data_IF_780791814914
#
_entry.id   IF_780791814914
#
_cell.length_a   1.000
_cell.length_b   1.000
_cell.length_c   1.000
_cell.angle_alpha   90.00
_cell.angle_beta   90.00
_cell.angle_gamma   90.00
#
_symmetry.space_group_name_H-M   'P 1'
#
loop_
_entity.id
_entity.type
_entity.pdbx_description
1 polymer ?
#
# COMPACT_ATOMS: atom_id res chain seq x y z
N UNK A 1 -79.97 32.97 54.14
CA UNK A 1 -80.75 30.68 54.85
C UNK A 1 -79.52 29.88 53.86
N UNK A 2 -78.88 29.23 54.74
CA UNK A 2 -78.48 27.48 54.74
C UNK A 2 -77.65 27.58 53.22
N UNK A 3 -76.72 26.57 53.51
CA UNK A 3 -75.76 26.21 54.07
C UNK A 3 -74.24 26.13 54.08
N UNK A 4 -73.89 26.43 55.07
CA UNK A 4 -72.09 25.99 54.87
C UNK A 4 -72.06 24.51 54.75
N UNK A 5 -70.30 24.54 54.30
CA UNK A 5 -69.33 23.37 54.19
C UNK A 5 -68.58 23.28 52.41
N UNK A 6 -67.48 23.95 53.32
CA UNK A 6 -66.22 23.49 53.78
C UNK A 6 -65.10 22.32 52.92
N UNK A 7 -64.41 22.57 52.13
CA UNK A 7 -63.26 21.87 51.71
C UNK A 7 -62.80 20.76 50.73
N UNK A 8 -62.12 21.06 50.74
CA UNK A 8 -61.01 19.54 50.19
C UNK A 8 -61.65 19.15 48.82
N UNK A 9 -60.47 19.72 47.45
CA UNK A 9 -59.68 18.16 47.02
C UNK A 9 -59.66 18.43 45.41
N UNK A 10 -58.19 18.81 44.67
CA UNK A 10 -57.48 18.40 44.05
C UNK A 10 -58.19 18.70 42.41
N UNK A 11 -57.88 19.95 42.23
CA UNK A 11 -57.11 20.33 40.67
C UNK A 11 -56.87 18.97 39.86
N UNK A 12 -57.78 18.28 38.78
CA UNK A 12 -57.37 17.72 37.23
C UNK A 12 -56.88 19.04 36.69
N UNK A 13 -56.00 19.06 36.73
CA UNK A 13 -54.65 19.64 35.39
C UNK A 13 -54.43 18.54 35.08
N UNK A 14 -55.57 18.10 33.59
CA UNK A 14 -54.78 17.44 32.50
C UNK A 14 -53.44 18.12 31.97
N UNK A 15 -52.64 18.13 31.94
CA UNK A 15 -51.48 18.33 31.57
C UNK A 15 -51.18 17.04 30.40
N UNK A 16 -51.62 17.33 29.46
CA UNK A 16 -51.32 16.67 28.44
C UNK A 16 -49.67 16.09 28.08
N UNK A 17 -49.44 15.18 28.85
CA UNK A 17 -47.76 14.89 28.42
C UNK A 17 -47.36 14.31 27.11
N UNK A 18 -46.82 15.81 27.06
CA UNK A 18 -46.25 14.95 25.14
C UNK A 18 -44.85 14.72 25.55
N UNK A 19 -45.15 12.99 25.32
CA UNK A 19 -43.95 12.04 25.34
C UNK A 19 -43.08 12.22 24.07
N UNK A 20 -42.13 13.50 24.82
CA UNK A 20 -41.25 13.43 23.89
C UNK A 20 -39.81 11.90 23.70
N UNK A 21 -40.70 10.86 22.87
CA UNK A 21 -39.91 10.10 22.56
C UNK A 21 -38.13 9.82 22.52
N UNK A 22 -37.43 10.09 23.43
CA UNK A 22 -35.67 10.58 23.88
C UNK A 22 -35.72 9.09 22.61
N UNK A 23 -35.29 9.29 21.65
CA UNK A 23 -34.82 8.07 20.85
C UNK A 23 -33.48 7.70 21.58
N UNK A 24 -33.40 6.48 22.02
CA UNK A 24 -31.97 5.90 22.33
C UNK A 24 -30.86 6.75 21.71
N UNK A 25 -30.52 7.67 22.46
CA UNK A 25 -28.80 8.06 21.94
C UNK A 25 -28.21 6.76 22.33
N UNK A 26 -27.08 6.39 20.93
CA UNK A 26 -26.73 5.06 20.83
C UNK A 26 -25.44 4.98 21.61
N UNK A 27 -25.31 4.99 22.89
CA UNK A 27 -24.10 5.53 23.41
C UNK A 27 -22.77 4.50 22.59
N UNK A 28 -22.23 5.35 21.86
CA UNK A 28 -21.10 4.93 21.56
C UNK A 28 -19.44 4.74 22.49
N UNK A 29 -19.71 3.32 22.67
CA UNK A 29 -19.16 2.78 24.02
C UNK A 29 -18.00 1.96 22.76
N UNK A 30 -17.06 1.79 23.52
CA UNK A 30 -15.18 0.76 23.76
C UNK A 30 -15.42 -0.68 24.45
N UNK A 31 -16.45 -1.51 23.75
CA UNK A 31 -16.63 -3.15 24.33
C UNK A 31 -16.19 -4.13 23.57
N UNK A 32 -15.11 -3.44 22.58
CA UNK A 32 -14.54 -4.79 21.66
C UNK A 32 -15.08 -5.61 20.54
N UNK A 33 -16.60 -4.94 20.01
CA UNK A 33 -17.05 -4.90 18.58
C UNK A 33 -17.08 -4.71 17.72
N UNK A 34 -17.26 -5.05 16.76
CA UNK A 34 -17.26 -4.15 15.48
C UNK A 34 -18.94 -3.38 15.61
N UNK A 35 -18.35 -1.70 15.62
CA UNK A 35 -19.41 -1.07 15.95
C UNK A 35 -19.98 -0.41 13.99
N UNK A 36 -20.98 -0.73 13.93
CA UNK A 36 -21.88 -0.64 13.35
C UNK A 36 -22.29 0.73 13.03
N UNK A 37 -21.92 1.68 12.02
CA UNK A 37 -21.82 2.75 11.30
C UNK A 37 -23.15 2.97 10.32
N UNK A 38 -23.35 4.38 10.54
CA UNK A 38 -24.54 4.94 9.91
C UNK A 38 -24.65 5.92 9.38
N UNK A 39 -25.16 7.03 8.29
CA UNK A 39 -25.16 8.28 8.31
C UNK A 39 -25.55 9.33 9.41
N UNK A 40 -25.73 8.61 9.89
CA UNK A 40 -26.22 9.62 11.42
C UNK A 40 -25.37 10.12 12.93
N UNK A 41 -24.60 8.39 12.88
CA UNK A 41 -23.43 8.66 13.96
C UNK A 41 -22.21 8.27 13.72
N UNK A 42 -21.97 8.52 12.09
CA UNK A 42 -20.69 8.59 11.19
C UNK A 42 -19.85 9.71 12.01
N UNK A 43 -20.02 11.03 11.74
CA UNK A 43 -19.42 12.33 12.30
C UNK A 43 -19.04 12.25 13.89
N UNK A 44 -20.40 11.71 14.41
CA UNK A 44 -20.17 11.54 16.17
C UNK A 44 -19.30 10.63 16.70
N UNK A 45 -18.79 9.37 16.02
CA UNK A 45 -18.06 8.27 16.26
C UNK A 45 -16.92 8.97 16.00
N UNK A 46 -16.71 9.93 14.62
CA UNK A 46 -14.82 10.27 14.52
C UNK A 46 -14.93 11.23 15.40
N UNK A 47 -15.76 11.77 16.12
CA UNK A 47 -15.35 13.17 16.84
C UNK A 47 -14.97 12.02 18.00
N UNK A 48 -15.73 11.45 18.77
CA UNK A 48 -15.77 10.87 20.03
C UNK A 48 -14.53 9.94 20.47
N UNK A 49 -13.91 9.38 19.31
CA UNK A 49 -13.13 8.03 19.46
C UNK A 49 -11.58 8.47 18.63
N UNK A 50 -10.61 8.82 19.67
CA UNK A 50 -9.25 9.10 19.30
C UNK A 50 -8.50 8.05 18.02
N UNK A 51 -8.80 7.12 18.03
CA UNK A 51 -8.79 6.42 17.33
C UNK A 51 -9.85 5.17 16.64
N UNK A 52 -10.41 5.19 15.63
CA UNK A 52 -11.25 4.34 14.72
C UNK A 52 -10.59 3.84 13.18
N UNK A 53 -10.93 2.70 13.22
CA UNK A 53 -10.74 2.29 12.13
C UNK A 53 -11.89 1.90 11.23
N UNK A 54 -12.25 2.12 10.38
CA UNK A 54 -13.25 1.82 9.48
C UNK A 54 -13.70 1.24 8.19
N UNK A 55 -14.24 -0.29 8.01
CA UNK A 55 -14.42 -0.73 7.00
C UNK A 55 -15.62 -0.21 6.18
N UNK A 56 -15.46 0.64 4.81
CA UNK A 56 -16.52 1.09 4.12
C UNK A 56 -16.58 -0.36 3.53
N UNK A 57 -18.05 -0.88 3.11
CA UNK A 57 -18.12 -2.11 2.72
C UNK A 57 -19.40 -2.29 1.75
N UNK A 58 -19.42 -3.28 0.92
CA UNK A 58 -20.96 -3.63 0.53
C UNK A 58 -21.25 -5.12 0.79
N UNK A 59 -22.37 -5.29 1.25
CA UNK A 59 -22.79 -6.48 1.70
C UNK A 59 -22.81 -8.19 0.31
N UNK A 60 -22.66 -7.32 -0.53
CA UNK A 60 -22.04 -8.33 -2.17
C UNK A 60 -21.11 -8.15 -2.16
N UNK A 61 -19.57 -7.33 -1.73
CA UNK A 61 -18.70 -7.85 -2.45
C UNK A 61 -18.32 -8.99 -1.31
N UNK A 62 -17.76 -9.60 -1.91
CA UNK A 62 -16.56 -11.68 -2.03
C UNK A 62 -15.56 -10.51 -0.82
N UNK A 63 -14.41 -9.83 -1.27
CA UNK A 63 -13.84 -9.25 -0.36
C UNK A 63 -13.90 -8.60 1.05
N UNK A 64 -14.97 -8.01 1.11
CA UNK A 64 -15.54 -7.41 2.43
C UNK A 64 -15.81 -8.79 3.42
N UNK A 65 -16.58 -9.76 2.89
CA UNK A 65 -17.28 -10.98 2.99
C UNK A 65 -16.05 -11.59 3.93
N UNK A 66 -14.86 -11.99 3.62
CA UNK A 66 -13.54 -12.44 3.95
C UNK A 66 -12.80 -11.04 4.91
N UNK A 67 -12.85 -10.20 4.99
CA UNK A 67 -12.63 -9.06 6.13
C UNK A 67 -13.28 -9.23 7.27
N UNK A 68 -14.63 -9.28 7.13
CA UNK A 68 -15.53 -8.94 8.82
C UNK A 68 -15.05 -10.30 9.51
N UNK A 69 -14.54 -11.54 9.78
CA UNK A 69 -14.26 -12.65 10.63
C UNK A 69 -12.82 -11.80 11.22
N UNK A 70 -12.32 -10.98 10.41
CA UNK A 70 -10.82 -10.32 10.98
C UNK A 70 -11.03 -9.37 11.66
N UNK A 71 -11.49 -8.92 11.14
CA UNK A 71 -11.83 -7.61 12.20
C UNK A 71 -12.82 -7.63 13.17
N UNK A 72 -13.55 -8.91 13.29
CA UNK A 72 -14.11 -9.44 14.83
C UNK A 72 -13.37 -10.02 16.00
N UNK A 73 -12.51 -10.55 14.80
CA UNK A 73 -11.06 -11.16 16.00
C UNK A 73 -10.25 -10.06 16.33
N UNK A 74 -10.15 -8.92 15.69
CA UNK A 74 -9.10 -7.84 15.72
C UNK A 74 -9.96 -6.61 17.29
N UNK A 75 -10.86 -6.25 17.21
CA UNK A 75 -11.53 -5.71 17.72
C UNK A 75 -11.60 -5.33 19.60
N UNK A 76 -11.52 -6.95 19.68
CA UNK A 76 -11.14 -7.15 21.44
C UNK A 76 -10.36 -7.22 21.89
N UNK A 77 -8.95 -7.75 20.64
CA UNK A 77 -7.38 -7.27 21.27
C UNK A 77 -7.13 -5.25 21.14
N UNK A 78 -7.88 -4.66 19.92
CA UNK A 78 -7.39 -3.72 19.80
C UNK A 78 -8.83 -2.65 20.80
N UNK A 79 -9.47 -3.28 21.25
CA UNK A 79 -10.29 -2.00 22.24
C UNK A 79 -9.54 -2.30 23.80
N UNK A 80 -8.34 -2.91 24.41
CA UNK A 80 -7.66 -3.58 25.11
C UNK A 80 -6.40 -2.90 25.42
N UNK A 81 -6.14 -1.97 24.52
CA UNK A 81 -4.82 -0.99 24.38
C UNK A 81 -5.06 -0.21 25.74
N UNK A 82 -4.22 0.19 25.83
CA UNK A 82 -3.94 1.69 26.88
C UNK A 82 -5.01 2.50 25.89
N UNK A 83 -4.29 3.01 25.09
CA UNK A 83 -5.06 4.00 24.33
C UNK A 83 -5.94 2.88 22.88
N UNK A 84 -7.45 2.74 23.09
CA UNK A 84 -8.05 2.00 22.16
C UNK A 84 -8.12 2.41 20.95
N UNK A 85 -8.41 1.28 19.84
CA UNK A 85 -8.47 1.29 18.35
C UNK A 85 -9.88 0.82 18.15
N UNK A 86 -10.77 1.46 17.95
CA UNK A 86 -12.10 1.08 17.53
C UNK A 86 -12.15 0.40 16.27
N UNK A 87 -12.64 -0.73 16.31
CA UNK A 87 -13.01 -0.78 14.87
C UNK A 87 -14.65 -1.15 14.61
N UNK A 88 -14.67 -0.38 13.28
CA UNK A 88 -16.14 0.01 12.74
C UNK A 88 -15.94 -0.08 11.10
N UNK A 89 -17.65 -0.39 11.09
CA UNK A 89 -17.74 -0.38 9.26
C UNK A 89 -18.84 0.25 9.18
N UNK A 90 -19.08 0.51 7.70
CA UNK A 90 -19.98 1.31 7.40
C UNK A 90 -20.73 0.84 5.68
N UNK A 91 -21.92 0.49 5.73
CA UNK A 91 -22.63 -0.06 4.54
C UNK A 91 -22.57 1.25 3.34
N UNK A 92 -21.34 1.00 2.75
CA UNK A 92 -21.18 2.76 1.88
C UNK A 92 -22.25 2.80 0.58
N UNK A 93 -22.36 1.50 0.27
CA UNK A 93 -23.45 0.55 -0.93
C UNK A 93 -24.95 1.53 -0.77
N UNK A 94 -25.19 1.29 0.85
CA UNK A 94 -26.70 1.60 1.32
C UNK A 94 -26.63 3.68 1.77
N UNK A 95 -25.19 3.96 2.11
CA UNK A 95 -24.94 5.55 2.05
C UNK A 95 -24.55 5.71 1.72
N UNK A 96 -24.54 5.82 0.09
CA UNK A 96 -24.02 6.48 -1.11
C UNK A 96 -23.66 8.03 -1.10
N UNK A 97 -24.96 8.92 -0.23
CA UNK A 97 -24.29 9.89 -0.14
C UNK A 97 -22.98 11.03 0.16
N UNK A 98 -22.98 10.04 1.61
CA UNK A 98 -21.72 9.63 2.19
C UNK A 98 -20.55 9.25 2.03
N UNK A 99 -20.71 8.07 1.22
CA UNK A 99 -19.50 7.43 0.38
C UNK A 99 -18.83 8.13 -0.32
N UNK A 100 -20.01 9.54 -1.13
CA UNK A 100 -19.37 9.95 -2.31
C UNK A 100 -18.61 11.56 -1.49
N UNK A 101 -19.35 11.66 -0.29
CA UNK A 101 -18.71 12.71 0.41
C UNK A 101 -17.43 12.70 0.47
N UNK A 102 -17.07 11.03 1.06
CA UNK A 102 -16.25 11.22 1.71
C UNK A 102 -14.71 10.52 0.49
N UNK A 103 -14.90 10.29 -0.57
CA UNK A 103 -14.81 9.68 -1.96
C UNK A 103 -14.07 8.31 -1.80
N UNK A 104 -15.52 7.59 -1.13
CA UNK A 104 -15.02 5.95 -1.50
C UNK A 104 -15.58 5.09 -2.83
N UNK A 105 -14.95 4.83 -3.83
CA UNK A 105 -14.98 4.54 -4.96
C UNK A 105 -14.99 3.16 -5.20
N UNK A 106 -14.51 2.47 -3.67
CA UNK A 106 -14.28 1.07 -4.26
C UNK A 106 -14.44 0.29 -2.87
N UNK A 107 -14.73 -1.04 -2.81
CA UNK A 107 -14.83 -1.75 -1.66
C UNK A 107 -13.98 -3.10 -1.42
N UNK A 108 -13.55 -3.62 -0.32
CA UNK A 108 -13.27 -2.45 1.05
C UNK A 108 -12.93 -1.15 0.93
N UNK A 109 -12.86 0.01 1.39
CA UNK A 109 -11.68 1.09 1.16
C UNK A 109 -12.27 0.83 2.99
N UNK A 110 -10.62 0.95 3.50
CA UNK A 110 -10.26 0.87 5.23
C UNK A 110 -9.73 2.13 5.30
N UNK A 111 -10.40 2.75 5.62
CA UNK A 111 -9.81 3.96 6.60
C UNK A 111 -9.27 3.99 8.19
N UNK A 112 -8.18 4.41 8.72
CA UNK A 112 -7.78 5.03 10.31
C UNK A 112 -8.41 6.38 10.17
N UNK A 113 -9.34 6.80 11.12
CA UNK A 113 -9.12 7.87 11.79
C UNK A 113 -8.54 8.26 12.95
N UNK A 114 -7.32 9.20 12.69
CA UNK A 114 -6.37 9.29 14.45
C UNK A 114 -6.24 10.63 14.65
N UNK A 115 -7.98 11.55 15.39
CA UNK A 115 -8.09 12.37 15.92
C UNK A 115 -9.01 12.97 14.90
N UNK A 116 -9.79 12.35 14.12
CA UNK A 116 -10.43 13.01 13.56
C UNK A 116 -9.59 12.83 11.89
N UNK A 117 -8.15 12.27 11.61
CA UNK A 117 -7.45 13.16 10.93
C UNK A 117 -7.36 11.42 9.95
N UNK A 118 -8.20 11.46 8.55
CA UNK A 118 -8.36 10.09 7.97
C UNK A 118 -6.95 10.04 7.46
N UNK A 119 -6.77 8.55 7.37
CA UNK A 119 -5.96 8.19 6.26
C UNK A 119 -6.06 6.94 6.19
N UNK A 120 -5.98 6.59 4.52
CA UNK A 120 -6.88 5.45 3.95
C UNK A 120 -5.31 4.30 3.82
N UNK A 121 -5.77 2.91 4.54
CA UNK A 121 -5.02 1.95 4.93
C UNK A 121 -5.01 0.73 4.06
N UNK A 122 -3.48 0.30 3.65
CA UNK A 122 -3.31 -0.61 2.57
C UNK A 122 -2.38 -1.54 3.23
N UNK A 123 -2.34 -1.63 4.65
CA UNK A 123 -1.49 -2.40 5.50
C UNK A 123 -2.32 -4.16 4.93
N UNK A 124 -1.88 -5.15 5.98
CA UNK A 124 -2.26 -6.27 5.92
C UNK A 124 -4.07 -6.58 6.79
N UNK A 125 -4.90 -7.49 6.09
CA UNK A 125 -6.09 -8.04 6.56
C UNK A 125 -6.29 -8.93 7.08
N UNK A 126 -5.32 -9.78 7.75
CA UNK A 126 -5.29 -10.74 8.41
C UNK A 126 -5.53 -10.37 9.96
N UNK A 127 -6.13 -10.90 10.73
CA UNK A 127 -6.49 -10.47 12.44
C UNK A 127 -5.19 -10.12 13.21
N UNK A 128 -4.34 -10.61 13.25
CA UNK A 128 -3.00 -10.75 13.84
C UNK A 128 -1.87 -9.65 13.37
N UNK A 129 -2.08 -9.52 12.05
CA UNK A 129 -0.95 -9.13 11.27
C UNK A 129 -1.72 -7.20 11.35
N UNK A 130 -3.48 -7.06 11.56
CA UNK A 130 -3.63 -5.76 11.47
C UNK A 130 -3.50 -5.47 12.64
N UNK A 131 -4.40 -6.27 14.09
CA UNK A 131 -3.54 -5.54 15.19
C UNK A 131 -2.04 -5.36 15.15
N UNK A 132 -1.05 -5.99 14.92
CA UNK A 132 0.37 -5.41 14.88
C UNK A 132 0.33 -4.23 14.05
N UNK A 133 -0.20 -3.92 12.75
CA UNK A 133 -0.04 -2.65 11.97
C UNK A 133 -0.59 -1.68 13.27
N UNK A 134 -2.09 -2.06 13.33
CA UNK A 134 -2.78 -0.76 13.93
C UNK A 134 -2.18 -0.33 15.11
N UNK A 135 -1.45 -1.20 15.93
CA UNK A 135 -0.91 -0.62 17.46
C UNK A 135 0.26 0.22 17.21
N UNK A 136 0.63 0.66 16.22
CA UNK A 136 2.18 1.72 15.67
C UNK A 136 1.12 2.80 15.72
N UNK A 137 -0.03 2.98 15.73
CA UNK A 137 -0.86 4.23 15.29
C UNK A 137 -1.25 5.35 16.89
N UNK A 138 -1.07 4.47 17.85
CA UNK A 138 -1.10 4.30 19.01
C UNK A 138 -0.02 4.47 20.28
N UNK A 139 0.80 3.79 19.66
CA UNK A 139 2.20 3.39 20.49
C UNK A 139 3.13 4.86 21.00
N UNK A 140 3.54 5.13 22.01
CA UNK A 140 4.28 6.24 22.60
C UNK A 140 5.12 7.34 20.98
N UNK A 141 6.10 8.13 21.34
CA UNK A 141 6.66 8.92 20.05
C UNK A 141 7.97 8.41 20.10
N UNK A 142 8.12 7.65 21.64
CA UNK A 142 9.47 6.85 21.76
C UNK A 142 8.72 6.04 22.87
N UNK A 143 9.59 5.08 22.45
CA UNK A 143 9.35 3.74 23.71
C UNK A 143 10.25 4.24 24.65
N UNK A 144 10.27 3.48 26.00
CA UNK A 144 11.73 3.30 26.59
C UNK A 144 11.51 2.06 27.18
N UNK A 145 12.77 1.13 26.95
CA UNK A 145 13.00 0.53 27.17
C UNK A 145 13.79 -0.27 28.55
N UNK A 146 13.75 -1.03 29.66
CA UNK A 146 14.26 -0.88 30.51
C UNK A 146 15.44 -2.60 30.92
N UNK A 147 15.29 -2.69 29.45
CA UNK A 147 15.94 -4.14 29.91
C UNK A 147 16.32 -4.30 28.24
N UNK A 148 17.26 -5.28 27.82
CA UNK A 148 17.83 -6.14 26.85
C UNK A 148 16.31 -6.70 26.39
N UNK A 149 16.14 -7.77 27.30
CA UNK A 149 14.31 -8.34 26.92
C UNK A 149 13.27 -7.64 26.32
N UNK A 150 13.05 -6.35 27.20
CA UNK A 150 12.09 -5.75 26.41
C UNK A 150 12.55 -5.11 25.22
N UNK A 151 14.07 -4.90 24.78
CA UNK A 151 14.47 -4.40 23.34
C UNK A 151 14.23 -5.67 22.05
N UNK A 152 14.14 -7.13 23.05
CA UNK A 152 13.63 -8.01 21.91
C UNK A 152 11.92 -7.71 21.53
N UNK A 153 11.67 -8.05 22.62
CA UNK A 153 9.89 -8.32 22.93
C UNK A 153 9.67 -6.68 21.94
N UNK A 154 9.70 -5.72 22.30
CA UNK A 154 9.99 -4.39 21.06
C UNK A 154 10.12 -4.78 19.76
N UNK A 155 11.05 -5.35 19.56
CA UNK A 155 11.33 -5.44 18.05
C UNK A 155 10.37 -6.27 17.28
N UNK A 156 9.97 -7.62 18.38
CA UNK A 156 9.20 -8.26 17.89
C UNK A 156 7.95 -7.91 17.88
N UNK A 157 7.21 -7.11 18.62
CA UNK A 157 5.97 -6.46 18.44
C UNK A 157 5.92 -5.45 17.41
N UNK A 158 7.05 -4.42 17.27
CA UNK A 158 6.99 -3.80 16.25
C UNK A 158 6.68 -4.48 14.87
N UNK A 159 7.12 -5.87 14.54
CA UNK A 159 7.21 -6.57 13.38
C UNK A 159 7.74 -5.91 11.88
N UNK A 160 7.30 -6.05 11.30
CA UNK A 160 8.29 -6.00 9.87
C UNK A 160 7.69 -5.05 8.74
N UNK A 161 6.34 -4.58 9.26
CA UNK A 161 5.73 -3.49 8.10
C UNK A 161 6.67 -1.70 8.54
N UNK A 162 7.36 -1.50 9.66
CA UNK A 162 7.86 -0.65 10.04
C UNK A 162 9.38 -0.23 10.10
N UNK A 163 10.70 0.43 10.05
CA UNK A 163 11.48 0.63 10.50
C UNK A 163 11.53 0.95 11.75
N UNK A 164 12.62 0.34 12.29
CA UNK A 164 12.67 0.72 14.01
C UNK A 164 14.06 1.06 14.30
N UNK A 165 13.89 2.33 14.67
CA UNK A 165 14.99 3.07 15.82
C UNK A 165 15.22 2.97 16.88
N UNK A 166 16.25 2.48 17.53
CA UNK A 166 16.74 2.11 18.79
C UNK A 166 18.10 2.91 19.33
N UNK A 167 17.69 3.86 20.33
CA UNK A 167 18.83 4.76 20.85
C UNK A 167 19.15 4.12 22.23
N UNK A 168 20.56 3.54 21.57
CA UNK A 168 21.25 2.75 23.08
C UNK A 168 22.11 3.63 23.45
N UNK A 169 21.93 4.21 25.02
CA UNK A 169 22.55 4.93 25.78
C UNK A 169 21.86 6.50 25.61
N UNK A 170 21.18 6.28 24.73
CA UNK A 170 20.43 8.11 24.58
C UNK A 170 19.42 8.23 25.25
N UNK A 171 19.08 9.43 25.79
CA UNK A 171 17.78 10.01 26.21
C UNK A 171 16.64 10.03 25.35
N UNK A 172 15.59 10.14 25.73
CA UNK A 172 14.17 10.18 24.58
C UNK A 172 13.84 11.43 24.20
N UNK A 173 14.39 12.27 24.79
CA UNK A 173 14.14 13.97 24.09
C UNK A 173 15.03 13.92 23.70
N UNK A 174 16.07 13.28 23.42
CA UNK A 174 16.96 13.74 22.37
C UNK A 174 16.50 13.44 20.76
N UNK A 175 15.31 12.30 20.92
CA UNK A 175 14.83 11.50 19.21
C UNK A 175 13.25 11.63 19.63
N UNK A 176 12.70 12.34 20.78
CA UNK A 176 11.12 12.97 20.67
C UNK A 176 10.70 13.43 20.03
N UNK A 177 11.11 14.29 18.68
CA UNK A 177 10.84 15.40 18.00
C UNK A 177 10.57 14.22 16.65
N UNK A 178 11.87 13.30 16.55
CA UNK A 178 11.58 12.00 15.38
C UNK A 178 10.54 11.50 15.52
N UNK A 179 10.08 10.60 16.64
CA UNK A 179 9.52 10.12 17.15
C UNK A 179 7.95 10.62 16.74
N UNK A 180 7.43 12.13 17.31
CA UNK A 180 6.57 12.22 16.38
C UNK A 180 6.25 12.87 15.31
N UNK A 181 7.26 13.35 14.60
CA UNK A 181 7.48 14.11 12.92
C UNK A 181 6.99 12.81 12.04
N UNK A 182 8.09 11.19 12.53
CA UNK A 182 8.09 9.92 12.01
C UNK A 182 6.87 8.72 12.52
N UNK A 183 6.24 9.35 13.12
CA UNK A 183 4.96 8.43 13.98
C UNK A 183 4.57 7.46 13.40
N UNK A 184 4.26 7.67 11.98
CA UNK A 184 3.19 6.77 10.66
C UNK A 184 4.29 6.22 10.28
N UNK A 185 5.39 6.36 10.05
CA UNK A 185 6.58 5.57 9.33
C UNK A 185 7.45 4.67 10.06
N UNK A 186 7.94 5.17 10.98
CA UNK A 186 8.63 4.44 11.84
C UNK A 186 8.43 4.16 13.17
N UNK A 187 8.90 2.99 13.91
CA UNK A 187 9.36 3.11 15.20
C UNK A 187 10.49 3.70 15.90
N UNK A 188 10.15 4.42 17.28
CA UNK A 188 11.52 4.73 17.77
C UNK A 188 10.98 4.50 18.91
N UNK A 189 12.54 4.02 19.77
CA UNK A 189 12.85 3.65 21.21
C UNK A 189 14.13 4.10 21.65
N UNK A 190 14.23 3.99 23.13
CA UNK A 190 15.65 4.00 23.54
C UNK A 190 15.77 3.10 24.49
N UNK A 191 16.87 2.18 24.98
CA UNK A 191 17.38 1.32 25.87
C UNK A 191 18.16 1.54 26.98
N UNK A 192 17.90 2.15 28.08
CA UNK A 192 18.21 2.68 29.55
C UNK A 192 19.70 1.69 30.05
N UNK A 193 19.41 0.35 29.26
CA UNK A 193 20.63 -0.65 28.92
C UNK A 193 21.15 -0.77 28.00
N UNK A 194 22.77 -1.32 28.31
CA UNK A 194 23.33 -1.69 27.19
C UNK A 194 24.58 -2.60 27.67
N UNK A 195 24.06 -3.90 27.22
CA UNK A 195 24.66 -4.78 27.17
C UNK A 195 25.63 -5.63 25.98
N UNK A 196 26.77 -6.02 26.16
CA UNK A 196 27.24 -6.91 24.91
C UNK A 196 26.29 -7.60 24.20
N UNK A 197 25.19 -8.38 24.89
CA UNK A 197 24.52 -9.17 23.96
C UNK A 197 23.93 -8.24 23.26
N UNK A 198 23.40 -7.06 23.32
CA UNK A 198 22.57 -5.96 22.46
C UNK A 198 23.62 -5.61 21.71
N UNK A 199 24.56 -5.33 22.13
CA UNK A 199 26.24 -4.57 21.08
C UNK A 199 25.90 -5.39 19.50
N UNK A 200 26.56 -7.08 20.27
CA UNK A 200 26.76 -8.27 19.12
C UNK A 200 25.62 -8.29 18.35
N UNK A 201 24.05 -8.09 19.12
CA UNK A 201 22.72 -8.37 18.07
C UNK A 201 22.29 -7.38 17.44
N UNK A 202 22.69 -6.08 17.82
CA UNK A 202 22.37 -4.84 16.70
C UNK A 202 24.01 -4.22 16.17
N UNK A 203 24.90 -4.80 16.31
CA UNK A 203 25.99 -4.28 15.43
C UNK A 203 26.87 -3.10 15.60
N UNK A 204 26.59 -3.30 17.05
CA UNK A 204 27.04 -1.35 17.33
C UNK A 204 28.55 -1.91 17.85
N UNK A 205 29.45 -0.95 18.13
CA UNK A 205 30.47 -1.19 19.02
C UNK A 205 30.63 -0.03 20.09
N UNK A 206 29.96 1.11 20.57
CA UNK A 206 29.75 1.93 21.57
C UNK A 206 28.34 2.48 21.46
N UNK A 207 28.65 2.70 22.87
CA UNK A 207 27.45 3.78 23.13
C UNK A 207 27.68 5.35 23.49
N UNK A 208 27.17 6.47 23.05
CA UNK A 208 25.88 5.88 22.23
C UNK A 208 25.78 5.83 21.18
N UNK A 209 24.15 5.30 20.75
CA UNK A 209 24.36 5.12 19.13
C UNK A 209 23.10 5.05 19.05
N UNK A 210 22.55 5.47 17.64
CA UNK A 210 20.95 4.90 17.33
C UNK A 210 20.99 3.93 16.05
N UNK A 211 20.74 2.95 16.30
CA UNK A 211 20.50 1.86 15.52
C UNK A 211 19.28 1.83 14.90
N UNK A 212 19.64 1.79 13.69
CA UNK A 212 18.37 1.58 12.94
C UNK A 212 17.80 0.26 11.66
N UNK A 213 16.98 -0.12 12.09
CA UNK A 213 16.95 -2.04 11.37
C UNK A 213 15.49 -1.63 10.48
N UNK A 214 15.56 -2.36 9.17
CA UNK A 214 14.56 -1.84 7.87
C UNK A 214 14.11 -3.66 8.43
N UNK A 215 12.99 -4.16 8.40
CA UNK A 215 13.03 -5.64 8.55
C UNK A 215 12.65 -6.20 7.02
N UNK A 216 11.99 -5.01 6.02
CA UNK A 216 11.51 -5.34 4.62
C UNK A 216 12.68 -5.68 3.62
N UNK A 217 13.72 -4.68 4.05
CA UNK A 217 15.14 -4.85 3.21
C UNK A 217 15.77 -6.13 4.23
N UNK A 218 15.96 -6.78 5.17
CA UNK A 218 16.95 -6.79 6.19
C UNK A 218 18.11 -6.19 6.03
N UNK A 219 18.13 -4.74 6.10
CA UNK A 219 19.21 -3.52 6.44
C UNK A 219 19.31 -3.34 7.79
N UNK A 220 20.40 -3.02 8.65
CA UNK A 220 20.80 -2.30 9.61
C UNK A 220 22.21 -1.30 9.22
N UNK A 221 21.74 0.07 9.88
CA UNK A 221 22.82 0.96 10.18
C UNK A 221 23.20 1.23 11.68
N UNK A 222 24.16 2.04 11.59
CA UNK A 222 24.32 2.61 12.89
C UNK A 222 24.68 3.99 13.01
N UNK A 223 24.63 4.76 14.33
CA UNK A 223 24.62 6.28 14.10
C UNK A 223 25.57 6.59 15.32
N UNK A 224 27.06 7.04 14.78
CA UNK A 224 27.28 7.25 16.60
C UNK A 224 27.36 8.55 17.07
N UNK A 225 26.67 9.71 16.46
CA UNK A 225 26.35 11.03 16.20
C UNK A 225 27.45 11.39 15.18
N UNK A 226 27.47 13.30 15.18
CA UNK A 226 26.44 14.10 16.53
C UNK A 226 25.42 13.72 16.59
N UNK A 227 24.73 13.71 17.72
CA UNK A 227 22.93 13.47 18.33
C UNK A 227 22.55 14.75 18.30
N UNK A 228 22.60 15.64 17.14
CA UNK A 228 21.93 17.10 16.57
C UNK A 228 20.34 17.08 15.89
N UNK A 229 19.66 17.57 15.64
CA UNK A 229 18.56 17.19 15.33
C UNK A 229 19.06 17.53 13.28
N UNK A 230 19.60 17.90 13.20
CA UNK A 230 20.04 17.82 11.58
C UNK A 230 20.30 16.84 11.20
N UNK A 231 21.72 15.99 11.98
CA UNK A 231 22.31 15.13 11.62
C UNK A 231 21.54 13.78 11.70
N UNK A 232 20.84 13.93 12.64
CA UNK A 232 19.89 12.66 13.46
C UNK A 232 18.41 12.41 12.27
N UNK A 233 17.97 13.65 11.79
CA UNK A 233 17.08 13.84 10.97
C UNK A 233 17.36 13.14 9.68
N UNK A 234 18.67 13.31 9.05
CA UNK A 234 19.30 13.27 7.90
C UNK A 234 19.48 11.17 8.18
N UNK A 235 20.10 10.88 9.54
CA UNK A 235 20.11 9.41 9.23
C UNK A 235 18.85 8.70 9.20
N UNK A 236 17.83 9.51 9.56
CA UNK A 236 16.68 8.61 9.98
C UNK A 236 16.22 8.51 8.40
N UNK A 237 16.01 9.89 7.21
CA UNK A 237 15.50 9.85 6.32
C UNK A 237 16.46 8.97 5.25
N UNK A 238 17.72 8.80 5.36
CA UNK A 238 18.72 8.36 4.88
C UNK A 238 18.58 6.38 5.16
N UNK A 239 17.94 5.54 6.45
CA UNK A 239 17.40 4.52 6.75
C UNK A 239 16.08 4.21 6.37
N UNK A 240 15.55 5.09 5.69
CA UNK A 240 13.90 4.81 5.03
C UNK A 240 13.70 3.81 4.03
N UNK A 241 15.07 4.02 3.35
CA UNK A 241 15.58 3.27 1.97
C UNK A 241 16.73 2.44 2.38
N UNK A 242 16.48 0.89 1.75
CA UNK A 242 17.86 0.10 1.68
C UNK A 242 18.77 0.97 0.97
N UNK A 243 20.14 0.73 1.20
CA UNK A 243 21.04 0.94 0.62
C UNK A 243 21.22 1.00 -0.79
N UNK A 244 21.06 -0.08 -1.61
CA UNK A 244 20.65 -0.13 -2.89
C UNK A 244 19.23 -0.49 -3.00
N UNK A 245 17.97 0.20 -3.53
CA UNK A 245 16.68 0.07 -3.77
C UNK A 245 16.23 -0.12 -5.49
N UNK A 246 15.63 -1.34 -5.65
CA UNK A 246 15.26 -1.92 -6.49
C UNK A 246 14.23 -0.96 -6.93
N UNK A 247 14.08 -0.53 -8.18
CA UNK A 247 13.25 0.51 -8.83
C UNK A 247 12.37 -0.42 -9.48
N UNK A 248 10.95 0.04 -8.80
CA UNK A 248 9.54 -0.18 -9.32
C UNK A 248 8.28 0.35 -8.74
N UNK A 249 7.43 0.33 -9.69
CA UNK A 249 6.45 0.55 -9.27
C UNK A 249 5.88 1.34 -7.78
N UNK A 250 6.30 0.82 -6.77
CA UNK A 250 6.15 1.13 -5.03
C UNK A 250 7.34 1.66 -4.94
N UNK A 251 8.62 1.28 -5.08
CA UNK A 251 9.56 2.13 -4.43
C UNK A 251 10.17 3.39 -5.19
N UNK A 252 9.40 3.86 -6.24
CA UNK A 252 9.33 5.35 -7.27
C UNK A 252 8.33 5.64 -6.21
N UNK A 253 7.60 5.23 -5.57
CA UNK A 253 6.76 6.29 -4.65
C UNK A 253 7.21 6.65 -3.49
N UNK A 254 8.09 6.07 -2.87
CA UNK A 254 8.72 6.08 -1.66
C UNK A 254 10.01 7.83 -1.74
N UNK A 255 10.22 7.52 -3.36
CA UNK A 255 11.17 8.58 -3.96
C UNK A 255 10.83 9.65 -4.05
N UNK A 256 9.11 10.06 -4.32
CA UNK A 256 8.67 11.07 -4.85
C UNK A 256 8.86 12.00 -3.71
N UNK A 257 9.35 12.14 -2.31
CA UNK A 257 9.28 13.23 -1.73
C UNK A 257 10.99 13.17 -0.82
N UNK A 258 11.67 12.75 -1.77
CA UNK A 258 13.21 12.62 -1.61
C UNK A 258 14.22 13.51 -2.95
N UNK A 259 14.71 14.18 -2.46
CA UNK A 259 15.58 15.14 -3.22
C UNK A 259 16.77 14.88 -3.55
N UNK A 260 17.38 13.90 -3.07
CA UNK A 260 18.56 13.19 -3.65
C UNK A 260 18.30 12.56 -5.01
N UNK A 261 19.87 12.73 -5.66
CA UNK A 261 19.77 12.32 -7.05
C UNK A 261 19.91 10.64 -6.78
N UNK A 262 19.49 9.88 -8.10
CA UNK A 262 19.72 8.26 -7.87
C UNK A 262 20.54 7.77 -8.71
N UNK A 263 21.39 7.43 -7.69
CA UNK A 263 22.76 6.67 -9.06
C UNK A 263 21.43 5.32 -9.45
N UNK A 264 21.32 5.77 -11.04
CA UNK A 264 20.18 4.27 -11.22
C UNK A 264 21.64 3.26 -12.19
N UNK A 265 21.29 2.13 -11.77
CA UNK A 265 21.86 1.00 -12.62
C UNK A 265 21.44 0.09 -13.68
N UNK A 266 20.92 -0.05 -14.25
CA UNK A 266 19.85 -0.75 -15.44
C UNK A 266 20.99 -1.40 -15.94
N UNK A 267 20.35 -3.18 -15.49
CA UNK A 267 20.91 -4.35 -15.63
C UNK A 267 20.04 -5.10 -16.63
N UNK A 268 20.34 -6.38 -17.54
CA UNK A 268 19.54 -6.74 -17.79
C UNK A 268 18.29 -7.63 -17.32
N UNK A 269 18.63 -8.35 -16.34
CA UNK A 269 17.79 -9.15 -15.84
C UNK A 269 18.27 -9.60 -13.95
N UNK A 270 17.59 -8.62 -13.37
CA UNK A 270 17.70 -8.26 -11.77
C UNK A 270 18.01 -9.81 -10.92
N UNK A 271 17.52 -11.41 -11.46
CA UNK A 271 17.81 -11.63 -11.00
C UNK A 271 19.11 -12.85 -10.95
N UNK A 272 19.85 -12.36 -11.84
CA UNK A 272 20.87 -13.17 -12.37
C UNK A 272 22.09 -13.15 -11.28
N UNK A 273 22.25 -14.76 -11.27
CA UNK A 273 23.33 -14.65 -10.15
C UNK A 273 24.84 -13.52 -10.08
N UNK A 274 25.34 -13.28 -11.60
CA UNK A 274 26.51 -12.61 -11.83
C UNK A 274 26.55 -11.08 -11.58
N UNK A 275 25.38 -10.70 -10.88
CA UNK A 275 25.38 -9.24 -10.45
C UNK A 275 25.80 -9.40 -8.88
N UNK A 276 25.77 -10.16 -8.35
CA UNK A 276 26.21 -10.07 -6.64
C UNK A 276 27.55 -9.58 -6.91
N UNK A 277 28.59 -9.68 -7.46
CA UNK A 277 29.60 -8.65 -7.39
C UNK A 277 29.05 -7.01 -7.48
N UNK A 278 28.20 -7.05 -8.18
CA UNK A 278 27.92 -5.74 -8.80
C UNK A 278 27.11 -4.84 -7.76
N UNK A 279 26.44 -5.49 -7.52
CA UNK A 279 25.11 -5.13 -5.83
C UNK A 279 26.27 -4.87 -4.76
N UNK A 280 26.97 -5.84 -4.63
CA UNK A 280 28.66 -5.63 -3.49
C UNK A 280 29.25 -4.30 -3.83
N UNK A 281 29.79 -4.28 -4.55
CA UNK A 281 30.14 -2.36 -5.18
C UNK A 281 29.36 -1.66 -5.29
N UNK A 282 27.89 -1.37 -5.61
CA UNK A 282 26.88 -0.28 -5.46
C UNK A 282 26.74 -0.02 -3.81
N UNK A 283 26.57 -1.21 -3.18
CA UNK A 283 26.10 -1.17 -1.35
C UNK A 283 27.27 -0.41 -0.72
N UNK A 284 28.83 -0.92 -1.21
CA UNK A 284 29.77 -0.05 -0.49
C UNK A 284 29.97 1.19 -1.21
N UNK A 285 29.36 1.45 -2.13
CA UNK A 285 29.83 2.96 -3.00
C UNK A 285 28.06 3.75 -1.98
N UNK A 286 27.06 2.94 -2.19
CA UNK A 286 25.83 4.18 -1.35
C UNK A 286 26.19 4.14 -0.12
N UNK A 287 27.29 3.13 0.63
CA UNK A 287 27.08 3.28 2.24
C UNK A 287 28.39 4.60 2.05
N UNK A 288 29.02 4.80 1.46
CA UNK A 288 30.07 5.76 1.35
C UNK A 288 29.51 7.10 1.00
N UNK A 289 28.56 7.22 0.01
CA UNK A 289 27.76 8.41 -0.23
C UNK A 289 26.29 8.57 -0.23
N UNK A 290 25.91 8.80 0.59
CA UNK A 290 24.55 8.58 1.30
C UNK A 290 23.77 9.94 0.99
N UNK A 291 24.45 10.88 0.23
CA UNK A 291 23.85 12.22 -0.25
C UNK A 291 23.15 11.98 -1.60
N UNK A 292 23.06 10.46 -1.97
CA UNK A 292 23.09 10.06 -3.15
C UNK A 292 21.76 8.84 -2.84
N UNK A 293 21.03 8.53 -3.37
CA UNK A 293 20.62 7.10 -3.79
C UNK A 293 20.90 6.38 -4.41
N UNK A 294 21.00 4.61 -4.25
CA UNK A 294 21.58 3.98 -5.39
C UNK A 294 20.39 3.07 -5.55
N UNK A 295 19.84 3.28 -6.92
CA UNK A 295 18.96 2.06 -7.51
C UNK A 295 19.22 1.41 -8.40
N UNK A 296 18.58 0.21 -8.82
CA UNK A 296 18.82 -0.69 -10.12
C UNK A 296 17.67 -1.15 -10.25
N UNK A 297 17.54 -1.59 -11.57
CA UNK A 297 16.33 -1.81 -12.30
C UNK A 297 16.51 -2.87 -13.46
N UNK A 298 16.16 -4.35 -13.73
CA UNK A 298 16.12 -4.80 -14.74
C UNK A 298 15.34 -4.69 -15.76
N UNK A 299 15.18 -4.95 -17.21
CA UNK A 299 14.97 -5.18 -18.39
C UNK A 299 13.92 -5.47 -18.52
N UNK A 300 13.88 -6.62 -17.95
CA UNK A 300 13.02 -8.05 -18.18
C UNK A 300 12.02 -7.26 -16.98
N UNK A 301 12.34 -6.60 -15.87
CA UNK A 301 11.26 -6.26 -14.90
C UNK A 301 10.39 -5.18 -14.97
N UNK A 302 11.08 -4.28 -15.71
CA UNK A 302 10.52 -2.47 -15.93
C UNK A 302 11.10 -2.26 -17.15
N UNK A 303 10.79 -2.94 -18.35
CA UNK A 303 10.83 -2.55 -19.61
C UNK A 303 10.50 -1.27 -20.25
N UNK A 304 9.25 -0.48 -19.65
CA UNK A 304 8.73 0.41 -20.13
C UNK A 304 9.51 1.65 -19.46
N UNK A 305 9.91 1.27 -18.11
CA UNK A 305 10.51 2.39 -17.47
C UNK A 305 11.94 2.54 -17.89
N UNK A 306 12.22 1.35 -18.24
CA UNK A 306 13.89 1.88 -18.54
C UNK A 306 14.22 2.05 -19.84
N UNK A 307 13.11 1.88 -20.92
CA UNK A 307 13.24 2.44 -22.31
C UNK A 307 13.14 4.31 -22.41
N UNK A 308 12.59 4.67 -21.18
CA UNK A 308 12.58 5.96 -21.07
C UNK A 308 13.93 6.46 -21.28
N UNK A 309 15.35 5.91 -20.45
CA UNK A 309 16.68 6.22 -20.15
C UNK A 309 17.18 6.31 -21.32
N UNK A 310 16.94 5.87 -22.54
CA UNK A 310 17.60 5.45 -23.83
C UNK A 310 18.27 4.14 -23.97
N UNK A 311 17.63 3.23 -23.02
CA UNK A 311 17.85 1.53 -23.49
C UNK A 311 17.61 1.04 -24.68
N UNK A 312 18.21 0.15 -25.44
CA UNK A 312 17.90 -0.54 -26.73
C UNK A 312 18.64 -1.82 -26.50
N UNK A 313 18.00 -2.77 -27.34
CA UNK A 313 18.66 -3.72 -27.61
C UNK A 313 19.97 -3.94 -28.12
N UNK A 314 20.57 -2.97 -28.87
CA UNK A 314 22.29 -2.69 -28.54
C UNK A 314 23.13 -2.23 -27.44
N UNK A 315 22.20 -1.60 -26.40
CA UNK A 315 22.74 -0.88 -25.57
C UNK A 315 23.76 -2.19 -24.62
N UNK A 316 25.12 -1.74 -24.25
CA UNK A 316 25.79 -2.22 -23.11
C UNK A 316 25.04 -2.22 -21.99
N UNK A 317 25.11 -3.28 -21.27
CA UNK A 317 24.29 -3.68 -20.05
C UNK A 317 25.46 -4.21 -18.81
N UNK A 318 25.60 -3.55 -17.37
CA UNK A 318 24.78 -2.74 -16.85
C UNK A 318 25.11 -1.21 -17.27
N UNK A 319 24.12 -0.36 -17.52
CA UNK A 319 24.07 0.72 -17.82
C UNK A 319 24.26 1.51 -16.51
N UNK A 320 24.66 2.93 -16.28
CA UNK A 320 24.72 3.61 -14.37
C UNK A 320 25.09 4.75 -15.54
N UNK A 321 23.81 5.48 -14.72
CA UNK A 321 23.43 7.09 -14.55
C UNK A 321 23.28 7.44 -13.42
N UNK A 322 23.61 9.29 -13.04
CA UNK A 322 22.55 9.99 -11.97
C UNK A 322 21.67 11.11 -12.40
N UNK A 323 20.18 9.91 -12.12
CA UNK A 323 18.90 10.49 -12.45
C UNK A 323 18.37 11.40 -11.50
N UNK A 324 17.65 12.65 -12.29
CA UNK A 324 17.24 13.47 -10.97
C UNK A 324 16.11 13.36 -10.34
N UNK A 325 15.14 12.12 -10.55
CA UNK A 325 13.97 11.93 -10.29
C UNK A 325 12.53 12.24 -11.09
N UNK A 326 13.18 12.74 -11.95
CA UNK A 326 12.34 13.35 -13.01
C UNK A 326 12.17 13.06 -14.44
N UNK A 327 12.96 14.16 -15.16
CA UNK A 327 12.82 14.10 -16.31
C UNK A 327 14.50 14.33 -17.04
N UNK A 328 15.56 14.18 -15.99
CA UNK A 328 16.69 14.53 -16.73
C UNK A 328 17.75 13.79 -15.73
N UNK A 329 18.66 13.21 -16.44
CA UNK A 329 19.45 12.40 -16.34
C UNK A 329 20.77 12.94 -16.44
N UNK A 330 22.03 12.76 -15.71
CA UNK A 330 23.77 13.13 -16.27
C UNK A 330 24.35 11.65 -16.41
N UNK A 331 24.81 11.69 -17.79
CA UNK A 331 25.64 10.36 -18.24
C UNK A 331 27.34 11.00 -17.98
N UNK A 332 27.83 10.19 -17.27
CA UNK A 332 29.06 10.45 -17.08
C UNK A 332 30.34 10.40 -18.33
N UNK A 333 30.59 11.22 -18.63
CA UNK A 333 31.37 11.15 -20.15
C UNK A 333 32.78 10.13 -19.82
N UNK A 334 32.46 9.32 -20.75
CA UNK A 334 33.55 7.84 -20.92
C UNK A 334 33.04 7.15 -20.10
N UNK A 335 32.36 6.74 -18.73
CA UNK A 335 31.70 5.97 -18.54
C UNK A 335 30.30 5.72 -18.41
N UNK A 336 29.76 4.68 -19.48
CA UNK A 336 28.40 4.65 -19.76
C UNK A 336 27.78 3.08 -19.26
N UNK A 337 28.92 2.61 -19.22
CA UNK A 337 28.34 0.73 -18.94
C UNK A 337 29.77 0.35 -17.78
N UNK A 338 29.11 -0.72 -16.78
CA UNK A 338 30.31 -1.58 -15.78
C UNK A 338 30.56 -2.84 -16.27
N UNK A 339 31.67 -2.78 -16.80
CA UNK A 339 32.41 -4.35 -17.15
C UNK A 339 32.73 -5.40 -16.25
N UNK A 340 32.42 -6.24 -16.82
CA UNK A 340 33.16 -7.70 -16.63
C UNK A 340 34.35 -7.76 -16.40
N UNK A 341 35.37 -7.03 -17.04
CA UNK A 341 36.55 -6.83 -17.40
C UNK A 341 37.36 -6.18 -15.97
N UNK A 342 37.18 -5.38 -15.44
CA UNK A 342 37.16 -4.76 -14.26
C UNK A 342 36.79 -4.47 -13.26
N UNK A 343 37.64 -4.79 -12.23
CA UNK A 343 37.12 -4.51 -10.84
C UNK A 343 35.87 -3.60 -10.48
N UNK A 344 33.99 -4.14 -10.50
CA UNK A 344 33.05 -2.79 -10.32
C UNK A 344 33.34 -1.86 -9.41
N UNK A 345 33.79 -2.15 -8.30
CA UNK A 345 34.16 -1.18 -7.10
C UNK A 345 35.06 -0.12 -7.65
N UNK A 346 36.05 -0.10 -7.94
CA UNK A 346 36.88 0.89 -9.12
C UNK A 346 36.15 1.47 -10.10
N UNK A 347 35.21 0.41 -10.87
CA UNK A 347 34.54 1.63 -12.01
C UNK A 347 33.58 2.34 -11.66
N UNK A 348 32.54 2.19 -10.26
CA UNK A 348 31.87 3.19 -9.47
C UNK A 348 32.54 4.11 -9.01
N UNK A 349 33.22 3.89 -8.47
CA UNK A 349 33.99 4.70 -7.69
C UNK A 349 34.35 5.92 -8.39
N UNK A 350 35.09 5.57 -9.77
CA UNK A 350 35.14 6.47 -10.87
C UNK A 350 34.17 7.22 -11.72
N UNK A 351 33.32 6.55 -11.91
CA UNK A 351 31.48 7.10 -11.81
C UNK A 351 31.66 8.15 -11.60
N UNK A 352 31.21 8.33 -9.91
CA UNK A 352 31.23 8.89 -8.90
C UNK A 352 31.79 10.12 -9.32
N UNK A 353 33.15 10.09 -8.97
CA UNK A 353 34.42 10.70 -9.35
C UNK A 353 33.88 12.19 -10.71
N UNK A 354 33.55 10.97 -11.44
CA UNK A 354 33.53 11.66 -12.84
C UNK A 354 32.28 12.79 -12.17
N UNK A 355 31.26 12.26 -11.56
CA UNK A 355 30.24 13.23 -11.87
C UNK A 355 30.43 14.30 -10.87
N UNK A 356 31.19 14.22 -9.43
CA UNK A 356 31.32 14.94 -8.69
C UNK A 356 31.95 16.46 -8.90
N UNK A 357 32.96 15.92 -10.26
CA UNK A 357 33.90 16.30 -10.96
C UNK A 357 32.87 17.65 -12.50
N UNK A 358 31.73 16.84 -12.49
CA UNK A 358 31.36 17.59 -13.26
C UNK A 358 31.26 17.65 -14.96
N UNK A 359 32.10 15.86 -15.10
CA UNK A 359 32.40 15.53 -16.48
C UNK A 359 31.14 14.82 -16.59
N UNK A 360 30.00 15.02 -16.96
CA UNK A 360 28.53 14.96 -17.33
C UNK A 360 28.32 15.56 -18.49
N UNK A 361 27.27 14.43 -19.52
CA UNK A 361 26.41 15.13 -20.40
C UNK A 361 25.01 14.66 -19.91
N UNK A 362 24.39 16.19 -20.07
CA UNK A 362 22.85 16.07 -19.45
C UNK A 362 21.79 15.39 -20.41
N UNK A 363 21.07 14.85 -20.00
CA UNK A 363 20.09 14.11 -20.98
C UNK A 363 18.66 14.51 -20.97
N UNK A 364 17.89 14.12 -21.30
CA UNK A 364 16.33 13.73 -20.87
C UNK A 364 15.91 12.71 -21.06
N UNK A 365 14.81 12.11 -20.39
CA UNK A 365 13.90 10.70 -20.79
C UNK A 365 13.40 10.89 -21.83
N UNK A 366 12.92 9.75 -22.42
CA UNK A 366 11.83 9.56 -23.52
C UNK A 366 10.44 9.39 -22.72
N UNK A 367 9.39 10.09 -22.98
CA UNK A 367 8.05 9.77 -22.36
C UNK A 367 7.70 10.69 -21.33
N UNK A 368 6.79 10.29 -20.26
CA UNK A 368 5.89 11.16 -19.70
C UNK A 368 7.54 11.09 -18.18
N UNK A 369 7.39 12.45 -17.67
CA UNK A 369 8.05 12.71 -16.51
C UNK A 369 8.05 11.62 -15.43
N UNK A 370 8.56 11.86 -14.45
CA UNK A 370 8.42 10.71 -13.32
C UNK A 370 6.82 10.41 -12.89
N UNK A 371 6.48 12.49 -12.67
CA UNK A 371 5.15 12.12 -12.13
C UNK A 371 4.32 12.20 -13.27
N UNK A 372 4.66 11.89 -14.54
CA UNK A 372 3.49 11.52 -15.15
C UNK A 372 3.40 9.96 -15.49
N UNK A 373 4.09 9.08 -15.10
CA UNK A 373 4.48 7.86 -14.88
C UNK A 373 3.52 7.33 -13.79
N UNK A 374 4.31 8.08 -12.72
CA UNK A 374 3.19 7.52 -11.18
C UNK A 374 1.46 8.04 -11.83
N UNK A 375 1.39 9.46 -12.21
CA UNK A 375 -0.28 9.32 -12.54
C UNK A 375 -0.59 8.46 -13.73
N UNK A 376 -0.30 7.96 -14.87
CA UNK A 376 -0.34 7.09 -16.36
C UNK A 376 -0.93 5.87 -15.21
N UNK A 377 0.04 5.52 -14.32
CA UNK A 377 -0.07 4.13 -13.11
C UNK A 377 -1.90 4.34 -12.65
N UNK A 378 -2.16 5.42 -11.95
CA UNK A 378 -3.45 5.52 -11.34
C UNK A 378 -4.56 5.38 -12.70
N UNK A 379 -4.65 5.99 -13.74
CA UNK A 379 -5.33 5.71 -14.82
C UNK A 379 -5.48 4.44 -15.48
N UNK A 380 -4.43 3.71 -15.06
CA UNK A 380 -3.99 2.73 -16.05
C UNK A 380 -5.42 1.28 -15.39
N UNK A 381 -5.32 1.47 -13.91
CA UNK A 381 -6.17 0.91 -13.34
C UNK A 381 -7.82 1.01 -14.16
N UNK A 382 -8.36 2.87 -13.90
CA UNK A 382 -9.13 2.89 -14.25
C UNK A 382 -9.62 2.52 -15.95
N UNK A 383 -8.49 2.19 -16.88
CA UNK A 383 -8.32 1.83 -18.38
C UNK A 383 -9.00 0.16 -18.49
N UNK A 384 -8.03 -0.88 -17.13
CA UNK A 384 -8.29 -2.20 -16.89
C UNK A 384 -9.69 -1.90 -16.36
N UNK A 385 -10.41 -1.24 -15.54
CA UNK A 385 -12.07 -1.46 -14.90
C UNK A 385 -12.56 -0.98 -16.14
N UNK A 386 -12.46 -0.49 -17.02
CA UNK A 386 -13.17 0.18 -18.47
C UNK A 386 -13.07 -0.84 -19.78
N UNK A 387 -12.05 -1.22 -19.66
CA UNK A 387 -12.08 -2.67 -20.48
C UNK A 387 -12.71 -3.51 -20.01
N UNK A 388 -12.57 -3.74 -18.75
CA UNK A 388 -13.22 -5.16 -18.23
C UNK A 388 -14.31 -4.74 -18.10
N UNK A 389 -15.16 -3.26 -17.74
CA UNK A 389 -16.70 -3.44 -17.91
C UNK A 389 -17.19 -3.36 -19.61
N UNK A 390 -16.19 -3.11 -20.50
CA UNK A 390 -16.88 -2.98 -21.99
C UNK A 390 -16.49 -4.58 -22.31
N UNK A 391 -15.95 -5.40 -21.95
CA UNK A 391 -15.72 -7.02 -22.18
C UNK A 391 -16.94 -7.46 -21.29
N UNK A 392 -17.72 -7.11 -20.31
CA UNK A 392 -18.83 -7.56 -19.42
C UNK A 392 -19.62 -6.79 -20.27
N UNK A 393 -20.36 -5.95 -20.63
CA UNK A 393 -20.95 -5.17 -21.31
C UNK A 393 -21.12 -6.41 -22.68
N UNK A 394 -19.81 -6.36 -23.69
CA UNK A 394 -19.92 -7.19 -24.98
C UNK A 394 -20.24 -8.81 -24.31
N UNK A 395 -19.97 -9.30 -23.11
CA UNK A 395 -20.40 -10.47 -22.93
C UNK A 395 -22.26 -10.37 -22.55
N UNK A 396 -22.24 -9.43 -21.85
CA UNK A 396 -23.71 -9.46 -21.61
C UNK A 396 -24.85 -8.95 -22.92
N UNK A 397 -24.19 -8.60 -24.01
CA UNK A 397 -24.63 -8.35 -25.15
C UNK A 397 -24.80 -9.62 -26.08
N UNK A 398 -23.78 -10.25 -26.16
CA UNK A 398 -23.44 -11.91 -26.88
C UNK A 398 -24.59 -13.14 -26.22
N UNK A 399 -24.87 -12.73 -24.86
CA UNK A 399 -26.02 -13.64 -23.91
C UNK A 399 -27.60 -12.85 -24.46
N UNK A 400 -27.69 -11.77 -24.63
CA UNK A 400 -29.01 -10.96 -24.81
C UNK A 400 -29.44 -11.16 -26.92
N UNK A 401 -29.00 -12.46 -26.99
CA UNK A 401 -29.22 -12.99 -28.39
C UNK A 401 -29.56 -14.26 -28.35
N UNK A 402 -31.02 -14.55 -27.78
CA UNK A 402 -31.32 -15.84 -27.79
C UNK A 402 -32.83 -15.36 -28.27
N UNK A 403 -33.19 -15.34 -29.48
CA UNK A 403 -34.86 -15.75 -30.04
C UNK A 403 -36.25 -15.30 -29.37
N UNK A 404 -36.89 -14.55 -30.26
CA UNK A 404 -38.22 -14.36 -30.24
C UNK A 404 -38.89 -15.42 -30.76
N UNK A 405 -40.36 -15.75 -29.83
CA UNK A 405 -40.48 -17.31 -29.88
C UNK A 405 -41.48 -17.30 -30.82
N UNK A 406 -41.29 -18.13 -31.82
CA UNK A 406 -42.11 -18.33 -33.12
C UNK A 406 -44.08 -18.44 -33.01
N UNK A 407 -44.63 -17.94 -33.61
CA UNK A 407 -45.78 -17.57 -33.70
C UNK A 407 -47.09 -19.01 -33.30
N UNK A 408 -47.79 -19.23 -32.98
CA UNK A 408 -49.18 -20.08 -33.12
C UNK A 408 -49.21 -20.56 -33.74
N UNK A 409 -49.31 -21.62 -34.05
CA UNK A 409 -49.84 -22.59 -35.42
C UNK A 409 -51.34 -22.37 -35.52
N UNK A 410 -51.98 -21.96 -36.26
CA UNK A 410 -53.52 -22.23 -36.52
C UNK A 410 -53.58 -23.12 -38.23
N UNK A 411 -53.77 -24.29 -38.24
CA UNK A 411 -53.77 -24.57 -39.63
C UNK A 411 -55.16 -24.82 -40.17
N UNK A 412 -55.34 -24.15 -41.45
CA UNK A 412 -56.40 -24.32 -42.27
C UNK A 412 -56.09 -24.72 -43.52
N UNK A 413 -56.07 -25.82 -44.41
CA UNK A 413 -56.23 -26.15 -45.89
C UNK A 413 -56.10 -26.07 -46.99
N UNK A 414 -55.23 -26.41 -47.88
CA UNK A 414 -55.53 -26.33 -49.29
C UNK A 414 -55.44 -25.77 -50.47
N UNK A 415 -54.43 -26.31 -51.33
CA UNK A 415 -54.60 -26.31 -52.56
C UNK A 415 -54.06 -25.16 -53.50
N UNK A 416 -53.07 -25.61 -54.21
CA UNK A 416 -53.08 -25.35 -56.03
C UNK A 416 -51.36 -25.65 -56.22
N UNK A 417 -50.86 -26.07 -56.64
CA UNK A 417 -50.95 -26.82 -58.04
C UNK A 417 -50.42 -26.13 -59.30
N UNK A 418 -48.69 -26.18 -60.18
CA UNK A 418 -48.48 -25.77 -61.07
C UNK A 418 -47.11 -24.84 -60.91
N UNK A 419 -46.66 -25.22 -61.59
CA UNK A 419 -45.44 -25.98 -62.82
C UNK A 419 -44.06 -26.34 -62.19
N UNK A 420 -43.40 -26.99 -62.62
CA UNK A 420 -42.31 -27.36 -64.01
C UNK A 420 -41.31 -26.64 -64.33
N UNK A 421 -40.08 -26.64 -64.26
CA UNK A 421 -38.89 -28.18 -64.98
C UNK A 421 -37.88 -28.00 -64.78
N UNK A 422 -37.01 -28.70 -64.52
CA UNK A 422 -35.65 -29.18 -65.14
C UNK A 422 -34.07 -27.93 -64.56
N UNK A 423 -33.51 -28.50 -64.17
CA UNK A 423 -32.25 -29.42 -64.44
C UNK A 423 -31.09 -30.23 -63.61
N UNK A 424 -31.30 -31.20 -63.20
CA UNK A 424 -29.64 -31.97 -62.52
C UNK A 424 -29.33 -32.45 -63.28
N UNK A 425 -27.71 -33.06 -63.77
CA UNK A 425 -27.07 -34.30 -63.25
C UNK A 425 -26.13 -33.54 -62.89
N UNK A 426 -24.64 -34.40 -61.97
CA UNK A 426 -24.24 -35.84 -61.17
C UNK A 426 -22.77 -35.21 -61.11
N UNK A 427 -22.60 -36.65 -60.06
CA UNK A 427 -21.39 -36.96 -59.60
C UNK A 427 -20.55 -36.46 -58.75
N UNK A 428 -21.29 -37.45 -57.11
CA UNK A 428 -20.42 -38.64 -56.42
C UNK A 428 -18.58 -38.41 -57.04
N UNK A 429 -17.75 -39.07 -55.87
CA UNK A 429 -18.27 -39.92 -54.82
C UNK A 429 -17.40 -39.86 -53.74
N UNK A 430 -18.22 -40.49 -52.34
CA UNK A 430 -16.88 -41.51 -51.56
C UNK A 430 -15.63 -41.24 -50.81
N UNK A 431 -15.33 -41.93 -49.58
CA UNK A 431 -16.00 -42.38 -48.67
C UNK A 431 -14.81 -42.51 -47.48
N UNK A 432 -14.86 -41.99 -46.19
CA UNK A 432 -13.74 -42.32 -45.31
C UNK A 432 -14.84 -43.74 -43.98
N UNK A 433 -13.54 -44.09 -43.94
CA UNK A 433 -13.10 -44.88 -42.56
C UNK A 433 -12.17 -46.46 -42.69
N UNK A 434 -11.46 -46.43 -41.59
CA UNK A 434 -12.02 -46.56 -39.96
C UNK A 434 -10.15 -46.81 -39.52
N UNK A 435 -10.50 -46.28 -38.17
CA UNK A 435 -10.00 -47.18 -37.03
C UNK A 435 -8.63 -47.70 -36.92
N UNK A 436 -7.71 -47.73 -35.71
CA UNK A 436 -8.45 -48.65 -34.55
C UNK A 436 -6.85 -48.31 -33.19
N UNK A 437 -7.65 -48.24 -32.26
CA UNK A 437 -7.13 -48.84 -30.88
C UNK A 437 -5.63 -48.92 -31.01
N UNK A 438 -4.71 -49.44 -29.39
CA UNK A 438 -5.34 -49.81 -27.83
C UNK A 438 -4.41 -48.81 -26.97
N UNK A 439 -4.41 -49.44 -25.67
CA UNK A 439 -3.66 -49.06 -24.16
C UNK A 439 -2.43 -49.95 -24.70
N UNK A 440 -0.88 -49.72 -24.10
CA UNK A 440 -0.98 -50.35 -22.38
C UNK A 440 -0.52 -49.16 -21.74
#
# INVERSE_FOLDING_TARGET
MRSLKLLLCWISFLTLSISISVSSDDQLTVDGTVLELTDSNFDSAISTFDCIFVDFYAPWCGHCKRLNPELDAAAPILAKLKQPIVIAKLNADKYSRLARKIEIDAFPTLMLYNHGVPMEYYGPRKADLLVRYLKKFVAPDVAVLESDSAVKEFVEDAGTFFPVFIGFGLNESIISGLGRKYKKKAWFAVSKEVSEDTMVSYDFDKAPALVANHPTYNEHSVFYGPFEDGFLEEFVKQSFLPLILPINHDTLKLLKDDERKIVLTIVEDETHESLEKLYKALRAAAHANRDLVFGYVGVKQFEEFVDSFHVDKKTNLPKIVVWDGDEEYDQVTGIETITQEEDHLTQVSRFLEGYREGRTEKKKINGPSFMGFINSMIGIRSVYILVFLVAVIMMLRSLGQVEEPAGVRTATAARERVDQTTSVPEGETSEHKPSDKKED
#
